data_IF_731565544746
#
_entry.id   IF_731565544746
#
_cell.length_a   1.000
_cell.length_b   1.000
_cell.length_c   1.000
_cell.angle_alpha   90.00
_cell.angle_beta   90.00
_cell.angle_gamma   90.00
#
_symmetry.space_group_name_H-M   'P 1'
#
loop_
_entity.id
_entity.type
_entity.pdbx_description
1 polymer ?
#
# COMPACT_ATOMS: atom_id res chain seq x y z
N UNK A 1 20.36 34.89 5.03
CA UNK A 1 20.77 33.82 5.72
C UNK A 1 20.09 32.63 4.83
N UNK A 2 20.60 32.02 4.73
CA UNK A 2 20.15 30.96 3.49
C UNK A 2 19.43 29.85 4.05
N UNK A 3 17.69 29.68 3.96
CA UNK A 3 16.78 28.79 4.79
C UNK A 3 17.25 27.52 3.87
N UNK A 4 18.12 26.47 3.79
CA UNK A 4 17.83 25.06 3.03
C UNK A 4 17.02 24.29 3.46
N UNK A 5 16.33 24.27 2.48
CA UNK A 5 14.64 23.54 1.97
C UNK A 5 15.44 22.45 3.05
N UNK A 6 13.95 22.06 4.17
CA UNK A 6 13.87 21.28 4.62
C UNK A 6 13.86 19.71 4.09
N UNK A 7 15.16 18.86 4.64
CA UNK A 7 15.03 17.54 4.07
C UNK A 7 14.12 16.45 4.44
N UNK A 8 13.57 16.14 3.11
CA UNK A 8 12.50 14.82 3.64
C UNK A 8 12.22 14.29 4.61
N UNK A 9 13.48 13.67 4.88
CA UNK A 9 14.16 12.95 6.57
C UNK A 9 14.29 13.81 7.45
N UNK A 10 14.08 14.50 7.92
CA UNK A 10 13.90 15.78 8.61
C UNK A 10 12.20 16.48 8.91
N UNK A 11 11.67 16.42 7.90
CA UNK A 11 10.16 16.74 7.61
C UNK A 11 9.38 15.09 8.61
N UNK A 12 9.87 13.93 7.77
CA UNK A 12 9.35 12.94 8.86
C UNK A 12 9.77 12.62 10.19
N UNK A 13 11.15 12.85 10.32
CA UNK A 13 11.61 12.83 11.63
C UNK A 13 11.04 13.36 12.79
N UNK A 14 10.53 15.06 12.11
CA UNK A 14 9.80 15.39 13.14
C UNK A 14 8.20 15.45 13.32
N UNK A 15 7.54 14.53 12.80
CA UNK A 15 5.99 13.89 12.76
C UNK A 15 6.18 12.69 13.72
N UNK A 16 7.55 12.51 13.48
CA UNK A 16 7.81 10.00 13.96
C UNK A 16 6.94 10.54 16.00
N UNK A 17 7.08 11.48 16.35
CA UNK A 17 6.75 11.30 17.73
C UNK A 17 5.04 11.59 17.89
N UNK A 18 4.43 12.19 17.01
CA UNK A 18 2.95 11.99 16.53
C UNK A 18 2.05 11.06 15.88
N UNK A 19 3.09 10.31 15.11
CA UNK A 19 2.29 8.77 13.96
C UNK A 19 2.95 7.59 14.65
N UNK A 20 3.97 7.68 15.55
CA UNK A 20 3.98 6.31 16.37
C UNK A 20 2.68 5.59 16.97
N UNK A 21 2.40 6.54 18.05
CA UNK A 21 0.92 5.71 18.43
C UNK A 21 -0.24 5.55 17.12
N UNK A 22 -0.63 6.40 16.59
CA UNK A 22 -1.25 6.00 15.13
C UNK A 22 -1.54 4.49 14.22
N UNK A 23 0.38 4.83 14.18
CA UNK A 23 0.89 3.04 12.94
C UNK A 23 0.80 2.30 13.90
N UNK A 24 0.74 2.30 15.07
CA UNK A 24 0.85 0.94 16.11
C UNK A 24 -0.19 0.37 16.00
N UNK A 25 -1.26 1.13 15.81
CA UNK A 25 -2.90 0.58 16.75
C UNK A 25 -3.42 -0.09 15.85
N UNK A 26 -4.16 -1.37 16.23
CA UNK A 26 -5.03 -2.08 15.14
C UNK A 26 -6.71 -1.13 14.92
N UNK A 27 -6.73 -1.17 13.87
CA UNK A 27 -6.52 -1.94 12.79
C UNK A 27 -5.33 -1.50 11.57
N UNK A 28 -5.39 0.05 13.04
CA UNK A 28 -4.56 0.83 11.49
C UNK A 28 -3.04 0.14 11.05
N UNK A 29 -2.43 -0.60 12.33
CA UNK A 29 -0.73 -1.25 11.77
C UNK A 29 -1.13 -1.83 10.89
N UNK A 30 -2.19 -3.22 10.98
CA UNK A 30 -2.36 -4.34 9.66
C UNK A 30 -2.31 -3.39 8.57
N UNK A 31 -3.29 -2.53 7.99
CA UNK A 31 -3.36 -1.80 7.06
C UNK A 31 -2.51 -0.86 6.34
N UNK A 32 -1.95 -0.04 7.52
CA UNK A 32 -0.76 0.37 6.42
C UNK A 32 0.20 -0.09 6.28
N UNK A 33 0.57 -1.49 7.32
CA UNK A 33 1.98 -1.99 6.90
C UNK A 33 1.98 -3.28 5.34
N UNK A 34 0.44 -3.81 5.44
CA UNK A 34 0.27 -4.02 3.92
C UNK A 34 0.14 -3.27 3.06
N UNK A 35 0.18 -1.68 2.86
CA UNK A 35 0.51 -0.92 1.97
C UNK A 35 1.53 -0.58 1.98
N UNK A 36 2.79 -0.45 2.73
CA UNK A 36 3.82 -0.51 2.86
C UNK A 36 4.86 -1.63 2.22
N UNK A 37 4.35 -2.75 2.18
CA UNK A 37 4.59 -3.40 1.76
C UNK A 37 4.62 -3.90 0.68
N UNK A 38 2.98 -3.47 0.14
CA UNK A 38 3.14 -3.72 -1.08
C UNK A 38 3.80 -3.01 -2.23
N UNK A 39 3.80 -1.70 -1.68
CA UNK A 39 4.69 -0.57 -2.16
C UNK A 39 6.21 -0.63 -2.13
N UNK A 40 6.86 -1.79 -1.68
CA UNK A 40 8.53 -1.99 -1.45
C UNK A 40 8.87 -1.06 -0.82
N UNK A 41 7.98 0.05 0.33
CA UNK A 41 8.77 0.63 1.11
C UNK A 41 9.00 -0.25 2.55
N UNK A 42 8.31 -1.04 2.92
CA UNK A 42 8.92 -2.38 3.93
C UNK A 42 9.49 -3.43 3.16
N UNK A 43 10.19 -4.42 3.94
CA UNK A 43 10.01 -5.98 3.45
C UNK A 43 9.54 -6.92 4.34
N UNK A 44 8.83 -7.76 4.01
CA UNK A 44 8.10 -9.03 4.45
C UNK A 44 9.15 -9.52 5.94
N UNK A 45 10.68 -9.68 5.69
CA UNK A 45 11.33 -9.78 6.91
C UNK A 45 11.31 -8.70 8.07
N UNK A 46 11.16 -7.20 7.75
CA UNK A 46 11.40 -6.51 8.70
C UNK A 46 10.17 -6.32 9.19
N UNK A 47 8.58 -6.64 9.00
CA UNK A 47 7.29 -6.76 9.21
C UNK A 47 7.36 -7.94 9.88
N UNK A 48 7.78 -9.25 9.97
CA UNK A 48 7.98 -10.13 10.36
C UNK A 48 8.84 -9.80 11.82
N UNK A 49 9.81 -9.36 11.65
CA UNK A 49 10.86 -8.82 12.75
C UNK A 49 9.91 -7.79 14.05
N UNK A 50 9.00 -7.37 13.83
CA UNK A 50 8.47 -6.45 14.24
C UNK A 50 7.11 -7.16 14.90
N UNK A 51 5.99 -8.22 13.90
CA UNK A 51 5.08 -9.11 14.61
C UNK A 51 5.78 -10.27 15.83
N UNK A 52 6.76 -10.95 15.40
CA UNK A 52 7.53 -11.57 16.30
C UNK A 52 8.18 -11.31 17.40
N UNK A 53 7.92 -9.76 17.62
CA UNK A 53 8.64 -9.23 18.93
C UNK A 53 7.21 -9.51 20.64
N UNK A 54 7.08 -10.07 21.02
CA UNK A 54 6.13 -9.99 22.18
C UNK A 54 6.17 -9.00 22.92
N UNK A 55 5.16 -8.33 23.63
CA UNK A 55 4.46 -7.24 24.13
C UNK A 55 5.32 -6.19 23.82
N UNK A 56 5.25 -6.03 22.64
CA UNK A 56 5.33 -4.26 22.16
C UNK A 56 4.01 -3.51 22.57
N UNK A 57 4.10 -2.18 23.18
CA UNK A 57 2.79 -1.24 23.06
C UNK A 57 2.29 -0.91 21.54
N UNK A 58 1.23 -0.16 21.40
CA UNK A 58 1.10 0.33 20.24
C UNK A 58 2.25 1.07 19.82
N UNK A 59 2.48 2.07 20.94
CA UNK A 59 3.55 3.45 20.29
C UNK A 59 5.14 2.71 20.19
N UNK A 60 5.33 1.73 20.76
CA UNK A 60 6.56 0.80 20.61
C UNK A 60 6.52 0.78 18.97
N UNK A 61 5.42 -0.19 19.35
CA UNK A 61 4.99 -0.87 17.32
C UNK A 61 4.83 -0.07 16.11
N UNK A 62 4.76 1.08 16.63
CA UNK A 62 4.68 1.52 15.34
C UNK A 62 6.20 2.78 15.13
N UNK A 63 6.58 2.86 16.53
CA UNK A 63 8.05 3.37 16.38
C UNK A 63 8.74 2.48 15.37
N UNK A 64 8.36 1.65 15.62
CA UNK A 64 9.49 0.37 14.70
C UNK A 64 9.37 0.52 13.60
N UNK A 65 8.20 0.30 13.06
CA UNK A 65 7.51 0.57 11.60
C UNK A 65 8.02 2.05 11.29
N UNK A 66 7.84 3.11 11.96
CA UNK A 66 8.53 4.57 11.44
C UNK A 66 9.95 4.56 11.32
N UNK A 67 10.83 3.69 12.39
CA UNK A 67 11.86 3.53 12.04
C UNK A 67 12.74 2.95 10.52
N UNK A 68 11.68 1.77 10.06
CA UNK A 68 12.38 1.48 9.05
C UNK A 68 11.62 1.95 7.98
N UNK A 69 11.09 3.03 7.68
CA UNK A 69 10.57 4.09 6.74
C UNK A 69 11.50 4.99 6.92
N UNK A 70 11.56 5.57 8.25
CA UNK A 70 12.68 6.45 7.78
C UNK A 70 14.05 6.18 7.19
N UNK A 71 14.68 4.83 7.39
CA UNK A 71 15.87 4.93 6.81
C UNK A 71 15.65 4.20 5.44
N UNK A 72 14.38 4.07 4.86
CA UNK A 72 14.19 3.92 3.65
C UNK A 72 14.38 5.37 2.94
N UNK A 73 13.81 6.36 3.44
CA UNK A 73 13.60 7.25 3.04
C UNK A 73 15.42 8.16 2.84
N UNK A 74 15.99 7.71 4.22
CA UNK A 74 17.52 8.14 3.79
C UNK A 74 18.02 7.60 2.96
N UNK A 75 18.30 6.34 2.23
CA UNK A 75 18.37 5.35 1.64
C UNK A 75 18.22 5.62 -0.04
N UNK A 76 16.80 6.19 0.17
CA UNK A 76 16.09 6.23 -1.08
C UNK A 76 17.14 7.25 -1.97
N UNK A 77 17.05 6.68 -3.51
CA UNK A 77 17.49 7.40 -4.68
C UNK A 77 16.69 9.16 -4.47
N UNK A 78 15.31 8.90 -4.63
CA UNK A 78 14.70 10.13 -4.10
C UNK A 78 13.65 10.39 -3.13
N UNK A 79 14.76 10.96 -1.78
CA UNK A 79 13.62 10.56 -0.69
C UNK A 79 12.64 11.65 -0.51
N UNK A 80 12.83 12.68 -1.47
CA UNK A 80 11.10 13.18 -1.57
C UNK A 80 9.58 12.19 -2.51
N UNK A 81 10.10 11.62 -3.21
CA UNK A 81 9.63 10.74 -3.82
C UNK A 81 9.33 10.00 -2.88
N UNK A 82 10.32 9.26 -2.43
CA UNK A 82 9.49 8.20 -0.79
C UNK A 82 8.25 8.49 0.03
N UNK A 83 8.90 10.06 0.49
CA UNK A 83 8.37 10.70 1.05
C UNK A 83 6.68 10.86 1.16
N UNK A 84 6.63 11.08 -0.22
CA UNK A 84 5.05 11.76 -0.64
C UNK A 84 4.12 10.17 -0.92
N UNK A 85 4.98 8.86 -0.86
CA UNK A 85 4.20 7.74 -1.54
C UNK A 85 4.14 7.50 0.21
N UNK A 86 4.88 7.54 1.18
CA UNK A 86 4.49 7.31 2.37
C UNK A 86 3.17 8.17 2.75
N UNK A 87 3.26 9.40 2.07
CA UNK A 87 1.62 10.78 2.41
C UNK A 87 0.62 9.96 1.97
N UNK A 88 0.91 9.24 0.42
CA UNK A 88 -0.30 8.77 -0.18
C UNK A 88 -0.69 7.75 0.10
N UNK A 89 -0.30 7.08 1.31
CA UNK A 89 -0.37 5.52 1.70
C UNK A 89 -1.05 6.31 3.19
N UNK A 90 -0.94 7.00 3.77
CA UNK A 90 -1.19 7.74 5.17
C UNK A 90 -2.64 8.03 5.03
N UNK A 91 -2.59 8.78 3.93
CA UNK A 91 -4.14 9.66 3.20
C UNK A 91 -4.86 8.51 2.49
N UNK A 92 -4.83 7.43 2.28
CA UNK A 92 -5.70 6.31 2.01
C UNK A 92 -6.61 5.89 2.95
N UNK A 93 -7.82 6.21 2.88
CA UNK A 93 -9.69 5.72 2.94
C UNK A 93 -9.26 4.49 3.59
N UNK A 94 -8.46 3.31 2.73
CA UNK A 94 -8.65 1.91 4.10
C UNK A 94 -7.74 1.89 4.68
N UNK A 95 -6.49 3.07 4.90
CA UNK A 95 -5.72 2.95 6.18
C UNK A 95 -6.25 3.26 7.87
N UNK A 96 -8.08 3.99 7.50
CA UNK A 96 -8.75 4.13 8.02
C UNK A 96 -8.28 5.30 9.56
N UNK A 97 -7.62 5.59 9.69
CA UNK A 97 -6.97 6.56 10.52
C UNK A 97 -6.58 7.83 10.20
N UNK A 98 -7.91 8.75 10.85
CA UNK A 98 -7.60 10.32 10.52
C UNK A 98 -6.53 11.53 11.12
N UNK A 99 -6.07 10.67 11.94
CA UNK A 99 -4.25 10.85 12.47
C UNK A 99 -3.41 11.12 11.52
N UNK A 100 -3.53 9.66 10.54
CA UNK A 100 -2.65 9.53 10.01
C UNK A 100 -2.60 10.00 8.41
N UNK A 101 -4.09 10.81 8.60
CA UNK A 101 -4.69 11.50 7.00
C UNK A 101 -4.04 12.61 6.87
N UNK A 102 -4.41 13.01 8.19
CA UNK A 102 -4.02 14.44 8.88
C UNK A 102 -2.33 14.79 9.07
N UNK A 103 -1.59 13.88 9.44
CA UNK A 103 -0.08 14.14 9.40
C UNK A 103 0.69 13.77 8.08
N UNK A 104 0.50 12.88 7.21
CA UNK A 104 0.59 12.40 5.57
C UNK A 104 0.10 14.02 4.92
N UNK A 105 -1.17 14.15 4.81
CA UNK A 105 -1.53 15.96 4.01
C UNK A 105 -0.19 17.19 4.69
N UNK A 106 -0.08 17.01 5.99
CA UNK A 106 1.30 18.00 6.96
C UNK A 106 2.30 17.66 6.47
N UNK A 107 2.79 16.76 6.12
CA UNK A 107 4.12 16.53 5.63
C UNK A 107 4.71 16.68 4.16
N UNK A 108 3.49 16.17 3.05
CA UNK A 108 2.82 16.74 1.78
C UNK A 108 3.38 18.20 1.17
N UNK A 109 2.32 19.12 2.64
CA UNK A 109 2.51 20.09 2.03
C UNK A 109 3.98 20.97 2.52
N UNK A 110 4.78 20.12 3.72
CA UNK A 110 6.26 20.89 3.74
C UNK A 110 7.11 20.46 3.02
N UNK A 111 6.91 19.48 2.27
CA UNK A 111 7.86 19.16 1.35
C UNK A 111 7.48 19.81 -0.60
N UNK A 112 6.10 19.96 -0.42
CA UNK A 112 5.50 21.16 -2.00
C UNK A 112 5.47 22.37 -1.63
N UNK A 113 5.74 23.10 -0.24
CA UNK A 113 6.52 24.45 -0.64
C UNK A 113 8.01 24.65 -0.48
N UNK A 114 8.55 23.67 -1.30
CA UNK A 114 9.91 23.90 -1.55
C UNK A 114 9.88 24.29 -2.99
N UNK A 115 10.61 25.30 -3.20
CA UNK A 115 10.54 25.22 -4.65
C UNK A 115 11.87 24.98 -4.92
N UNK A 116 11.38 23.79 -6.03
CA UNK A 116 13.02 23.78 -6.64
C UNK A 116 13.31 24.56 -7.50
N UNK A 117 14.74 25.06 -6.75
CA UNK A 117 15.55 26.21 -7.67
C UNK A 117 15.63 25.72 -9.04
N UNK A 118 14.48 26.94 -9.87
CA UNK A 118 14.69 27.11 -10.84
C UNK A 118 16.41 27.82 -11.70
N UNK A 119 16.81 26.55 -11.71
CA UNK A 119 18.06 27.28 -12.53
C UNK A 119 17.51 27.03 -14.09
N UNK A 120 17.06 27.89 -14.71
CA UNK A 120 16.52 28.13 -16.01
C UNK A 120 17.39 27.38 -16.95
N UNK A 121 17.12 26.59 -17.83
CA UNK A 121 17.40 27.18 -19.28
C UNK A 121 16.06 26.80 -19.94
N UNK A 122 15.62 27.06 -21.05
CA UNK A 122 14.25 27.39 -21.94
C UNK A 122 14.74 26.47 -23.01
N UNK A 123 14.52 25.07 -23.34
CA UNK A 123 14.00 24.52 -24.51
C UNK A 123 12.89 23.28 -24.66
N UNK A 124 11.67 24.02 -25.27
CA UNK A 124 10.34 23.25 -25.64
C UNK A 124 9.41 22.17 -25.61
N UNK A 125 8.90 22.77 -25.15
CA UNK A 125 6.96 22.22 -25.30
C UNK A 125 6.51 20.78 -25.55
N UNK A 126 6.49 19.81 -24.74
CA UNK A 126 5.76 18.47 -25.05
C UNK A 126 5.43 18.57 -23.81
N UNK A 127 4.07 17.90 -24.05
CA UNK A 127 2.25 17.38 -23.24
C UNK A 127 2.67 16.79 -21.98
N UNK A 128 2.75 17.52 -20.83
CA UNK A 128 3.25 16.80 -19.43
C UNK A 128 1.50 16.13 -19.55
N UNK A 129 1.68 15.08 -19.58
CA UNK A 129 0.97 14.45 -19.09
C UNK A 129 1.07 14.10 -17.69
N UNK A 130 -0.18 13.88 -17.02
CA UNK A 130 -0.56 14.21 -15.58
C UNK A 130 -0.01 12.72 -14.97
N UNK A 131 1.27 12.78 -14.29
CA UNK A 131 1.77 11.58 -14.13
C UNK A 131 0.96 11.26 -12.63
N UNK A 132 -0.18 10.91 -12.78
CA UNK A 132 -1.08 10.37 -11.44
C UNK A 132 -0.17 9.11 -10.80
N UNK A 133 0.77 9.67 -9.61
CA UNK A 133 1.30 8.55 -8.91
C UNK A 133 0.37 8.26 -7.99
N UNK A 134 -1.06 7.84 -8.38
CA UNK A 134 -1.79 6.91 -7.01
C UNK A 134 -1.42 5.74 -8.08
N UNK A 135 -1.50 4.86 -6.12
CA UNK A 135 -0.71 3.61 -5.95
C UNK A 135 -1.52 2.89 -7.50
N UNK A 136 -0.68 2.18 -8.23
CA UNK A 136 -0.99 1.45 -9.56
C UNK A 136 -2.54 0.58 -8.33
N UNK A 137 -3.82 -0.17 -9.24
CA UNK A 137 -4.59 -1.22 -8.77
C UNK A 137 -3.75 -2.03 -8.33
N UNK A 138 -2.92 -2.55 -9.27
CA UNK A 138 -1.92 -3.75 -8.65
C UNK A 138 -0.86 -3.50 -7.47
N UNK A 139 -0.91 -2.08 -6.92
CA UNK A 139 -0.21 -1.80 -5.37
C UNK A 139 -1.52 -2.21 -4.63
N UNK A 140 -2.43 -1.67 -4.87
CA UNK A 140 -3.41 -1.60 -3.60
C UNK A 140 -4.37 -2.88 -3.98
N UNK A 141 -4.19 -4.02 -5.17
CA UNK A 141 -4.88 -5.41 -4.44
C UNK A 141 -3.89 -6.09 -3.63
N UNK A 142 -2.18 -6.01 -3.87
CA UNK A 142 -1.68 -6.39 -3.37
C UNK A 142 -1.10 -6.21 -1.55
N UNK A 143 -1.43 -4.88 -1.38
CA UNK A 143 -1.78 -4.52 0.20
C UNK A 143 -2.70 -5.36 1.06
N UNK A 144 -4.38 -5.49 0.45
CA UNK A 144 -5.61 -6.26 0.82
C UNK A 144 -5.30 -7.70 0.53
N UNK A 145 -4.62 -8.30 0.32
CA UNK A 145 -4.21 -9.36 -0.25
C UNK A 145 -3.89 -10.84 0.69
N UNK A 146 -3.59 -10.18 1.76
CA UNK A 146 -3.07 -11.51 2.83
C UNK A 146 -4.79 -11.56 3.57
N UNK A 147 -4.96 -10.16 3.65
CA UNK A 147 -6.42 -10.15 4.26
C UNK A 147 -7.59 -10.87 3.83
N UNK A 148 -7.27 -10.29 2.18
CA UNK A 148 -8.52 -11.13 1.05
C UNK A 148 -8.24 -12.98 1.47
N UNK A 149 -7.65 -13.29 1.28
CA UNK A 149 -7.32 -14.27 1.33
C UNK A 149 -7.25 -14.78 2.50
N UNK A 150 -7.02 -14.59 3.59
CA UNK A 150 -7.69 -15.06 5.28
C UNK A 150 -9.55 -15.32 5.08
N UNK A 151 -9.94 -13.84 4.51
CA UNK A 151 -11.22 -13.98 4.07
C UNK A 151 -11.86 -15.01 3.38
N UNK A 152 -11.32 -14.84 2.49
CA UNK A 152 -11.96 -15.99 1.15
C UNK A 152 -11.69 -17.26 1.57
N UNK A 153 -10.75 -17.95 2.58
CA UNK A 153 -10.63 -19.41 2.87
C UNK A 153 -11.46 -19.78 3.58
N UNK A 154 -13.10 -18.73 3.96
CA UNK A 154 -13.81 -19.15 5.03
C UNK A 154 -15.01 -19.47 4.14
N UNK A 155 -14.90 -19.08 2.77
CA UNK A 155 -15.99 -19.03 2.17
C UNK A 155 -16.12 -18.76 0.34
N UNK A 156 -14.91 -19.79 0.40
CA UNK A 156 -14.03 -19.74 -0.49
C UNK A 156 -15.18 -20.25 -2.37
N UNK A 157 -15.79 -21.59 -2.72
CA UNK A 157 -16.71 -21.78 -3.01
C UNK A 157 -17.82 -20.63 -3.54
N UNK A 158 -18.34 -20.11 -2.81
CA UNK A 158 -19.06 -18.92 -2.93
C UNK A 158 -18.49 -17.64 -4.05
N UNK A 159 -17.14 -17.31 -3.71
CA UNK A 159 -16.42 -16.27 -3.92
C UNK A 159 -16.24 -16.61 -5.53
N UNK A 160 -15.40 -17.98 -5.55
CA UNK A 160 -14.96 -18.48 -6.91
C UNK A 160 -16.11 -18.62 -7.99
N UNK A 161 -17.38 -18.80 -7.64
CA UNK A 161 -18.64 -19.18 -8.36
C UNK A 161 -19.07 -17.31 -8.82
N UNK A 162 -18.98 -16.24 -7.66
CA UNK A 162 -19.16 -15.31 -7.85
C UNK A 162 -18.39 -14.29 -8.82
N UNK A 163 -16.88 -14.32 -8.64
CA UNK A 163 -15.94 -14.21 -9.76
C UNK A 163 -15.75 -14.81 -10.97
N UNK A 164 -16.54 -16.16 -10.93
CA UNK A 164 -16.56 -16.81 -12.20
C UNK A 164 -17.71 -15.95 -13.31
N UNK A 165 -18.53 -15.82 -12.84
CA UNK A 165 -19.87 -15.52 -13.38
C UNK A 165 -19.87 -14.17 -14.40
N UNK A 166 -18.72 -13.15 -14.16
CA UNK A 166 -18.62 -12.15 -14.96
C UNK A 166 -17.02 -12.36 -15.94
N UNK A 167 -17.01 -13.27 -15.61
CA UNK A 167 -15.78 -13.77 -16.23
C UNK A 167 -14.08 -13.29 -15.68
N UNK A 168 -14.34 -12.98 -14.36
CA UNK A 168 -13.25 -12.23 -13.74
C UNK A 168 -12.15 -13.54 -13.50
N UNK A 169 -12.33 -14.31 -13.72
CA UNK A 169 -11.48 -15.75 -13.26
C UNK A 169 -11.80 -16.94 -14.64
N UNK A 170 -11.06 -17.70 -14.72
CA UNK A 170 -11.53 -18.96 -15.72
C UNK A 170 -11.77 -20.08 -14.90
N UNK A 171 -12.89 -20.88 -16.17
CA UNK A 171 -13.38 -21.82 -15.54
C UNK A 171 -12.17 -23.10 -15.33
N UNK A 172 -11.29 -23.10 -15.54
CA UNK A 172 -10.31 -24.08 -15.01
C UNK A 172 -10.06 -23.67 -13.91
N UNK A 173 -9.67 -22.27 -13.37
CA UNK A 173 -9.29 -22.14 -12.15
C UNK A 173 -10.50 -21.99 -10.86
N UNK A 174 -11.43 -21.70 -11.66
CA UNK A 174 -12.83 -22.10 -10.92
C UNK A 174 -13.22 -23.87 -10.34
N UNK A 175 -13.18 -24.67 -11.64
CA UNK A 175 -12.68 -26.09 -11.26
C UNK A 175 -11.53 -26.53 -10.24
N UNK A 176 -10.31 -26.00 -10.41
CA UNK A 176 -9.33 -26.53 -9.94
C UNK A 176 -10.10 -25.76 -8.07
N UNK A 177 -10.25 -24.29 -7.89
CA UNK A 177 -10.45 -24.23 -6.49
C UNK A 177 -11.15 -25.01 -6.12
N UNK A 178 -12.73 -25.77 -6.91
CA UNK A 178 -14.07 -26.34 -6.42
C UNK A 178 -13.65 -27.62 -6.05
N UNK A 179 -12.83 -28.48 -6.81
CA UNK A 179 -12.18 -29.55 -6.92
C UNK A 179 -10.92 -30.04 -6.25
N UNK A 180 -9.90 -29.61 -6.23
CA UNK A 180 -8.20 -29.91 -6.19
C UNK A 180 -8.31 -30.25 -4.60
N UNK A 181 -7.68 -31.17 -3.93
CA UNK A 181 -7.41 -31.74 -2.78
C UNK A 181 -6.61 -30.87 -1.54
N UNK A 182 -6.36 -29.74 -2.22
CA UNK A 182 -5.62 -28.56 -1.61
C UNK A 182 -6.72 -28.24 -0.14
N UNK A 183 -5.79 -27.72 0.87
CA UNK A 183 -6.96 -27.04 2.22
C UNK A 183 -7.07 -25.66 1.62
N UNK A 184 -8.22 -25.28 1.94
CA UNK A 184 -8.60 -24.07 1.98
C UNK A 184 -7.60 -22.48 1.94
N UNK A 185 -7.01 -22.43 2.79
CA UNK A 185 -6.27 -21.57 2.79
C UNK A 185 -4.98 -21.33 1.43
N UNK A 186 -4.19 -22.40 0.84
CA UNK A 186 -3.67 -22.62 -0.12
C UNK A 186 -4.43 -22.48 -1.53
N UNK A 187 -5.73 -22.71 -1.61
CA UNK A 187 -6.52 -22.25 -2.25
C UNK A 187 -6.90 -21.03 -2.91
N UNK A 188 -7.32 -20.30 -1.33
CA UNK A 188 -7.77 -18.98 -1.25
C UNK A 188 -6.15 -17.85 -2.01
N UNK A 189 -5.04 -18.27 -1.39
CA UNK A 189 -4.18 -17.78 -1.85
C UNK A 189 -3.70 -17.78 -3.83
N UNK A 190 -4.03 -18.98 -4.16
CA UNK A 190 -3.58 -19.14 -5.39
C UNK A 190 -4.84 -18.31 -5.98
N UNK A 191 -5.85 -18.15 -5.33
CA UNK A 191 -6.89 -17.05 -6.13
C UNK A 191 -6.55 -15.96 -6.38
N UNK A 192 -6.15 -15.67 -5.28
CA UNK A 192 -5.65 -13.87 -4.69
C UNK A 192 -4.17 -14.17 -5.46
N UNK A 193 -3.39 -14.63 -6.07
CA UNK A 193 -2.55 -14.89 -6.75
C UNK A 193 -2.35 -14.88 -7.98
N UNK A 194 -4.00 -15.19 -8.55
CA UNK A 194 -4.28 -15.12 -9.90
C UNK A 194 -4.95 -13.92 -10.55
N UNK A 195 -5.70 -13.17 -9.23
CA UNK A 195 -6.07 -12.55 -9.49
C UNK A 195 -5.29 -11.15 -10.02
N UNK A 196 -3.78 -11.04 -9.11
CA UNK A 196 -3.09 -10.20 -8.90
C UNK A 196 -2.11 -10.01 -10.51
N UNK A 197 -2.16 -11.26 -10.93
CA UNK A 197 -1.23 -11.69 -12.16
C UNK A 197 -2.25 -11.10 -13.12
N UNK A 198 -3.89 -11.49 -13.33
CA UNK A 198 -4.99 -11.07 -14.39
C UNK A 198 -4.52 -9.35 -14.60
N UNK A 199 -4.62 -8.91 -13.19
CA UNK A 199 -4.52 -7.30 -12.84
C UNK A 199 -3.09 -6.93 -13.27
N UNK A 200 -1.83 -7.56 -13.31
CA UNK A 200 -0.90 -7.18 -13.60
C UNK A 200 -0.36 -6.94 -15.20
N UNK A 201 -1.59 -7.92 -15.81
CA UNK A 201 -1.53 -7.75 -17.04
C UNK A 201 -2.28 -7.79 -17.92
N UNK A 202 -3.49 -7.23 -17.22
CA UNK A 202 -4.65 -6.34 -18.20
C UNK A 202 -4.32 -4.98 -18.28
N UNK A 203 -5.35 -4.56 -19.47
CA UNK A 203 -5.19 -3.26 -20.36
C UNK A 203 -5.68 -2.10 -19.22
N UNK A 204 -6.30 -2.37 -18.67
CA UNK A 204 -7.19 -1.81 -17.84
C UNK A 204 -7.19 -2.26 -16.38
N UNK A 205 -6.46 -1.89 -15.55
CA UNK A 205 -6.26 -2.91 -14.04
C UNK A 205 -7.48 -2.04 -13.41
N UNK A 206 -7.25 -0.74 -13.26
CA UNK A 206 -7.92 0.09 -12.10
C UNK A 206 -9.71 -0.50 -12.53
N UNK A 207 -10.39 -1.18 -13.64
CA UNK A 207 -11.59 -1.37 -14.07
C UNK A 207 -11.59 -2.81 -13.31
N UNK A 208 -11.18 -3.61 -13.36
CA UNK A 208 -10.56 -5.02 -13.35
C UNK A 208 -10.89 -5.19 -11.82
N UNK A 209 -9.64 -4.17 -10.66
CA UNK A 209 -10.05 -3.95 -9.33
C UNK A 209 -11.87 -3.47 -8.91
N UNK A 210 -11.88 -2.92 -9.95
CA UNK A 210 -13.48 -2.35 -9.38
C UNK A 210 -14.67 -3.49 -9.48
N UNK A 211 -14.21 -4.02 -10.98
CA UNK A 211 -15.28 -5.06 -10.85
C UNK A 211 -15.00 -6.49 -9.87
N UNK A 212 -13.95 -6.73 -9.47
CA UNK A 212 -13.30 -7.68 -8.39
C UNK A 212 -14.01 -7.12 -7.14
N UNK A 213 -13.77 -6.04 -6.94
CA UNK A 213 -14.11 -5.38 -5.69
C UNK A 213 -16.03 -5.61 -5.31
N UNK A 214 -16.41 -5.14 -6.52
CA UNK A 214 -18.22 -5.22 -6.69
C UNK A 214 -18.69 -6.30 -6.30
N UNK A 215 -17.86 -7.39 -7.12
CA UNK A 215 -18.28 -8.87 -6.73
C UNK A 215 -18.08 -9.12 -5.45
N UNK A 216 -17.20 -8.91 -4.57
CA UNK A 216 -16.99 -9.41 -3.18
C UNK A 216 -17.68 -8.71 -2.41
N UNK A 217 -18.55 -7.14 -2.76
CA UNK A 217 -19.35 -6.94 -1.52
C UNK A 217 -20.81 -7.33 -1.86
N UNK A 218 -21.10 -7.91 -3.07
CA UNK A 218 -22.53 -8.65 -3.07
C UNK A 218 -22.63 -10.11 -2.05
#
# INVERSE_FOLDING_TARGET
MAEGGRKPYDVFRTMLPRLTAALGKEPTFTNVTDFLLADGLITEQQLDSIKSKPNLSDKQRGSEVAHCLLDKIRNHDHPAKCLLQICDIFEDEDVGSEVLKKHGATMRSKIKETPEASRSDPIKAQPTVPVFSGTTASGRFRSVSDRLENAISSCLTGVVGKLYAPGLISLDLKDEMINSHDIPSKKASKLVSELQRTLNNDKHPETFLNDVCKVLRE
#
